data_IF_050686719091
#
_entry.id   IF_050686719091
#
_cell.length_a   1.000
_cell.length_b   1.000
_cell.length_c   1.000
_cell.angle_alpha   90.00
_cell.angle_beta   90.00
_cell.angle_gamma   90.00
#
_symmetry.space_group_name_H-M   'P 1'
#
loop_
_entity.id
_entity.type
_entity.pdbx_description
1 polymer ?
#
# COMPACT_ATOMS: atom_id res chain seq x y z
N UNK A 1 -28.87 9.14 -6.29
CA UNK A 1 -28.87 7.89 -5.73
C UNK A 1 -27.69 7.09 -5.85
N UNK A 2 -26.86 6.54 -5.37
CA UNK A 2 -25.77 5.56 -5.26
C UNK A 2 -26.22 4.35 -6.20
N UNK A 3 -25.18 4.24 -7.25
CA UNK A 3 -24.99 2.76 -8.05
C UNK A 3 -25.64 1.80 -6.66
N UNK A 4 -26.68 0.82 -7.33
CA UNK A 4 -26.27 -0.47 -6.02
C UNK A 4 -25.03 -1.02 -6.10
N UNK A 5 -24.39 -1.44 -5.30
CA UNK A 5 -23.34 -2.11 -4.42
C UNK A 5 -23.49 -3.67 -5.37
N UNK A 6 -22.17 -3.92 -5.90
CA UNK A 6 -22.23 -5.66 -6.28
C UNK A 6 -22.76 -6.51 -5.86
N UNK A 7 -23.59 -7.68 -5.62
CA UNK A 7 -23.57 -8.74 -5.00
C UNK A 7 -22.74 -9.33 -4.23
N UNK A 8 -21.28 -8.90 -4.36
CA UNK A 8 -20.09 -9.23 -3.97
C UNK A 8 -19.95 -8.78 -2.63
N UNK A 9 -19.98 -7.16 -2.30
CA UNK A 9 -19.79 -6.73 -1.37
C UNK A 9 -20.48 -7.35 -0.24
N UNK A 10 -19.63 -7.92 1.07
CA UNK A 10 -20.43 -8.70 1.87
C UNK A 10 -21.71 -7.64 2.62
N UNK A 11 -22.80 -7.79 3.57
CA UNK A 11 -23.97 -6.70 4.55
C UNK A 11 -22.72 -6.31 5.70
N UNK A 12 -23.00 -5.08 6.20
CA UNK A 12 -22.42 -4.73 7.42
C UNK A 12 -22.08 -5.93 8.26
N UNK A 13 -20.53 -5.46 8.98
CA UNK A 13 -20.39 -6.26 9.94
C UNK A 13 -19.32 -7.85 9.35
N UNK A 14 -19.82 -7.58 7.86
CA UNK A 14 -19.32 -9.23 7.08
C UNK A 14 -17.99 -8.90 6.62
N UNK A 15 -17.17 -9.92 6.62
CA UNK A 15 -16.57 -10.60 5.43
C UNK A 15 -16.97 -11.09 4.38
N UNK A 16 -16.29 -11.24 3.41
CA UNK A 16 -16.74 -11.96 2.01
C UNK A 16 -15.67 -12.17 1.40
N UNK A 17 -15.39 -13.67 1.14
CA UNK A 17 -14.10 -13.72 0.01
C UNK A 17 -14.18 -13.68 -1.42
N UNK A 18 -13.76 -12.92 -2.63
CA UNK A 18 -14.07 -12.37 -3.70
C UNK A 18 -13.37 -13.26 -4.93
N UNK A 19 -12.43 -13.36 -4.93
CA UNK A 19 -12.01 -14.01 -6.20
C UNK A 19 -12.21 -14.86 -6.95
N UNK A 20 -12.43 -14.74 -7.96
CA UNK A 20 -13.08 -16.11 -8.98
C UNK A 20 -11.81 -16.71 -10.15
N UNK A 21 -10.83 -16.47 -9.66
CA UNK A 21 -9.65 -17.40 -10.05
C UNK A 21 -8.46 -17.24 -9.22
N UNK A 22 -7.89 -18.23 -8.69
CA UNK A 22 -6.28 -18.62 -8.07
C UNK A 22 -5.30 -17.48 -8.25
N UNK A 23 -4.57 -17.05 -7.58
CA UNK A 23 -3.13 -16.19 -7.51
C UNK A 23 -1.99 -16.77 -8.13
N UNK A 24 -2.71 -18.24 -8.09
CA UNK A 24 -1.36 -19.17 -8.79
C UNK A 24 -1.49 -19.10 -10.16
N UNK A 25 -3.33 -18.98 -11.06
CA UNK A 25 -3.90 -18.97 -12.26
C UNK A 25 -2.69 -17.93 -13.01
N UNK A 26 -1.92 -16.86 -12.14
CA UNK A 26 -1.33 -15.74 -12.76
C UNK A 26 0.19 -16.15 -12.21
N UNK A 27 0.65 -17.04 -11.95
CA UNK A 27 1.49 -16.83 -11.81
C UNK A 27 3.03 -16.65 -13.13
N UNK A 28 4.26 -15.73 -12.69
CA UNK A 28 5.37 -15.73 -13.59
C UNK A 28 6.19 -16.64 -13.88
N UNK A 29 6.25 -17.85 -12.97
CA UNK A 29 7.04 -18.73 -13.05
C UNK A 29 6.06 -20.15 -12.84
N UNK A 30 5.08 -20.81 -13.62
CA UNK A 30 4.36 -21.71 -13.24
C UNK A 30 4.93 -23.04 -13.01
N UNK A 31 6.35 -23.58 -13.46
CA UNK A 31 7.23 -24.13 -13.46
C UNK A 31 7.87 -24.63 -12.59
N UNK A 32 7.80 -23.46 -11.92
CA UNK A 32 8.54 -23.34 -10.22
C UNK A 32 10.70 -23.30 -10.33
N UNK A 33 11.24 -23.15 -11.55
CA UNK A 33 12.05 -23.11 -11.98
C UNK A 33 13.05 -21.58 -13.01
N UNK A 34 12.00 -20.47 -12.66
CA UNK A 34 12.58 -19.22 -12.63
C UNK A 34 14.01 -18.62 -11.91
N UNK A 35 14.77 -17.92 -12.32
CA UNK A 35 15.82 -17.36 -11.62
C UNK A 35 15.22 -16.78 -10.75
N UNK A 36 14.62 -15.85 -11.21
CA UNK A 36 13.38 -14.62 -10.41
C UNK A 36 12.36 -15.05 -9.62
N UNK A 37 12.47 -16.34 -9.13
CA UNK A 37 11.84 -16.64 -8.51
C UNK A 37 11.66 -17.50 -7.22
N UNK A 38 12.75 -17.53 -6.30
CA UNK A 38 13.34 -18.36 -5.42
C UNK A 38 12.63 -18.00 -4.00
N UNK A 39 11.93 -17.46 -3.69
CA UNK A 39 10.72 -16.88 -2.82
C UNK A 39 9.04 -17.40 -3.15
N UNK A 40 8.99 -17.68 -4.55
CA UNK A 40 7.40 -17.88 -4.93
C UNK A 40 6.58 -16.27 -5.03
N UNK A 41 5.21 -17.35 -5.50
CA UNK A 41 4.46 -16.18 -5.24
C UNK A 41 4.20 -15.30 -4.07
N UNK A 42 4.46 -16.18 -3.14
CA UNK A 42 4.10 -15.18 -1.53
C UNK A 42 5.27 -14.41 -1.27
N UNK A 43 6.11 -14.18 -1.92
CA UNK A 43 7.16 -12.27 -1.57
C UNK A 43 6.44 -11.28 -1.43
N UNK A 44 5.58 -10.70 -2.38
CA UNK A 44 5.14 -9.35 -2.48
C UNK A 44 4.17 -9.31 -1.06
N UNK A 45 3.76 -10.43 -0.44
CA UNK A 45 3.14 -10.86 0.85
C UNK A 45 3.48 -10.67 2.05
N UNK A 46 5.10 -11.51 1.99
CA UNK A 46 5.57 -12.06 3.26
C UNK A 46 7.10 -10.85 3.42
N UNK A 47 7.64 -10.32 1.99
CA UNK A 47 8.84 -9.65 2.03
C UNK A 47 8.72 -8.32 2.34
N UNK A 48 7.89 -7.99 3.36
CA UNK A 48 7.82 -6.67 3.86
C UNK A 48 7.46 -5.62 2.74
N UNK A 49 6.63 -6.17 2.11
CA UNK A 49 5.76 -5.46 0.91
C UNK A 49 4.76 -4.70 1.14
N UNK A 50 4.00 -3.75 0.19
CA UNK A 50 2.86 -2.97 0.81
C UNK A 50 2.33 -3.52 -0.41
N UNK A 51 0.86 -2.42 -0.68
CA UNK A 51 0.05 -2.74 -1.88
C UNK A 51 0.03 -0.73 -2.19
N UNK A 52 -0.84 -0.49 -3.53
CA UNK A 52 -1.25 0.39 -3.86
C UNK A 52 -2.94 0.14 -4.31
N UNK A 53 -4.28 1.00 -3.94
CA UNK A 53 -5.39 1.02 -3.79
C UNK A 53 -5.38 1.73 -5.44
N UNK A 54 -5.60 1.25 -6.81
CA UNK A 54 -5.46 1.92 -7.91
C UNK A 54 -7.31 1.96 -8.24
N UNK A 55 -7.84 3.58 -7.84
CA UNK A 55 -8.88 3.94 -7.55
C UNK A 55 -9.56 3.97 -9.20
N UNK A 56 -8.98 4.38 -10.14
CA UNK A 56 -9.10 4.29 -11.52
C UNK A 56 -8.95 3.18 -12.29
N UNK A 57 -8.39 1.89 -11.75
CA UNK A 57 -8.08 1.12 -12.81
C UNK A 57 -9.46 0.17 -13.40
N UNK A 58 -10.49 0.34 -12.68
CA UNK A 58 -11.73 -0.47 -13.33
C UNK A 58 -12.71 0.50 -12.45
N UNK A 59 -14.16 -0.01 -12.90
CA UNK A 59 -15.28 0.66 -11.92
C UNK A 59 -14.90 0.93 -10.29
N UNK A 60 -14.83 -0.34 -10.09
CA UNK A 60 -14.62 -0.56 -8.32
C UNK A 60 -13.12 -0.22 -8.45
N UNK A 61 -11.99 -0.12 -9.03
CA UNK A 61 -10.48 -0.36 -9.05
C UNK A 61 -9.98 -1.33 -9.24
N UNK A 62 -9.01 -1.49 -8.43
CA UNK A 62 -7.92 -2.97 -7.91
C UNK A 62 -7.35 -2.41 -7.28
N UNK A 63 -6.45 -3.58 -6.37
CA UNK A 63 -5.51 -3.94 -5.68
C UNK A 63 -4.26 -4.02 -6.27
N UNK A 64 -2.99 -3.26 -6.29
CA UNK A 64 -1.89 -3.77 -6.75
C UNK A 64 -0.59 -4.12 -6.09
N UNK A 65 -0.21 -5.16 -6.34
CA UNK A 65 1.05 -6.16 -5.62
C UNK A 65 2.32 -5.87 -6.20
N UNK A 66 3.51 -5.31 -5.46
CA UNK A 66 4.55 -5.99 -5.87
C UNK A 66 5.63 -5.80 -5.05
N UNK A 67 7.47 -6.51 -5.30
CA UNK A 67 8.21 -6.72 -4.69
C UNK A 67 8.40 -7.85 -3.59
N UNK A 68 9.17 -8.34 -3.06
CA UNK A 68 9.38 -9.69 -2.33
C UNK A 68 10.84 -9.60 -2.19
N UNK A 69 11.43 -8.78 -1.34
CA UNK A 69 12.71 -8.33 -0.94
C UNK A 69 13.32 -9.71 -0.16
N UNK A 70 14.85 -9.41 -0.04
CA UNK A 70 15.76 -10.66 0.52
C UNK A 70 15.86 -11.61 -0.65
N UNK A 71 15.68 -11.31 -2.03
CA UNK A 71 15.60 -12.27 -3.08
C UNK A 71 14.43 -13.25 -2.72
N UNK A 72 12.84 -12.92 -2.05
CA UNK A 72 12.51 -13.67 -2.24
C UNK A 72 11.39 -13.66 -3.63
N UNK A 73 11.68 -12.85 -4.67
CA UNK A 73 11.08 -13.19 -6.52
C UNK A 73 11.27 -11.76 -7.12
N UNK A 74 12.33 -11.82 -8.00
CA UNK A 74 12.80 -10.76 -8.88
C UNK A 74 11.70 -10.55 -9.99
N UNK A 75 10.48 -10.99 -9.59
CA UNK A 75 9.29 -10.65 -11.09
C UNK A 75 9.06 -9.36 -11.07
N UNK A 76 8.78 -8.63 -12.24
CA UNK A 76 8.99 -7.22 -12.88
C UNK A 76 7.84 -7.31 -13.29
N UNK A 77 6.77 -8.16 -13.13
CA UNK A 77 4.88 -7.87 -13.26
C UNK A 77 4.59 -7.70 -11.67
N UNK A 78 3.50 -6.14 -11.83
CA UNK A 78 2.64 -6.38 -10.69
C UNK A 78 1.91 -7.26 -10.57
N UNK A 79 1.25 -7.70 -9.51
CA UNK A 79 -0.07 -8.46 -9.35
C UNK A 79 -1.25 -7.70 -9.00
N UNK A 80 -2.34 -7.86 -10.07
CA UNK A 80 -3.52 -6.93 -10.10
C UNK A 80 -4.67 -7.33 -9.24
N UNK A 81 -5.63 -7.93 -8.50
CA UNK A 81 -7.03 -7.68 -7.99
C UNK A 81 -7.96 -6.83 -8.79
N UNK A 82 -8.30 -6.66 -9.63
CA UNK A 82 -9.85 -6.16 -10.14
C UNK A 82 -10.76 -6.29 -9.60
N UNK A 83 -11.15 -5.59 -8.55
CA UNK A 83 -12.68 -5.58 -8.22
C UNK A 83 -13.72 -5.63 -9.11
N UNK A 84 -13.77 -5.47 -10.23
CA UNK A 84 -14.76 -5.41 -11.14
C UNK A 84 -15.27 -6.54 -11.79
N UNK A 85 -13.78 -7.06 -11.94
CA UNK A 85 -13.95 -8.58 -12.48
C UNK A 85 -14.05 -9.89 -11.14
N UNK A 86 -13.24 -9.41 -10.40
CA UNK A 86 -12.88 -9.84 -9.26
C UNK A 86 -11.84 -10.80 -9.70
N UNK A 87 -11.06 -10.61 -10.50
CA UNK A 87 -9.93 -11.68 -10.58
C UNK A 87 -8.42 -10.96 -10.76
N UNK A 88 -7.89 -12.01 -10.37
CA UNK A 88 -5.95 -11.62 -10.29
C UNK A 88 -5.72 -11.65 -11.47
N UNK A 89 -4.87 -11.03 -11.77
CA UNK A 89 -4.21 -10.42 -13.40
C UNK A 89 -2.58 -10.09 -12.82
N UNK A 90 -1.62 -10.10 -13.98
CA UNK A 90 -0.56 -9.31 -13.98
C UNK A 90 -0.43 -8.13 -15.21
N UNK A 91 0.48 -7.11 -14.55
CA UNK A 91 0.70 -5.73 -15.64
C UNK A 91 2.42 -6.00 -15.26
N UNK A 92 3.08 -5.84 -16.76
CA UNK A 92 4.10 -5.59 -16.71
C UNK A 92 5.08 -6.31 -17.76
N UNK A 93 6.05 -5.81 -17.87
CA UNK A 93 6.99 -6.12 -19.11
C UNK A 93 6.98 -8.10 -18.50
N UNK A 94 7.57 -8.74 -19.89
CA UNK A 94 8.27 -10.11 -19.05
C UNK A 94 9.33 -9.97 -18.79
N UNK A 95 9.60 -11.03 -17.73
CA UNK A 95 11.17 -11.12 -16.97
C UNK A 95 11.99 -11.60 -17.77
N UNK A 96 13.34 -10.79 -17.30
CA UNK A 96 14.47 -11.45 -18.22
C UNK A 96 15.37 -13.02 -18.45
N UNK A 97 15.71 -13.17 -19.41
CA UNK A 97 15.83 -14.29 -19.10
C UNK A 97 16.76 -15.29 -18.13
N UNK A 98 17.51 -13.76 -17.82
CA UNK A 98 19.12 -14.17 -17.15
C UNK A 98 18.76 -12.87 -16.03
N UNK A 99 19.66 -13.29 -15.03
CA UNK A 99 19.84 -12.46 -13.68
C UNK A 99 20.18 -11.49 -14.22
N UNK A 100 19.79 -9.82 -14.25
CA UNK A 100 20.44 -8.67 -14.44
C UNK A 100 21.04 -7.81 -12.97
N UNK A 101 20.83 -8.49 -12.51
CA UNK A 101 21.52 -8.17 -11.24
C UNK A 101 22.62 -6.94 -11.16
N UNK A 102 23.60 -7.60 -12.22
CA UNK A 102 25.33 -6.98 -12.21
C UNK A 102 25.50 -6.04 -13.24
N UNK A 103 23.93 -5.84 -13.90
CA UNK A 103 23.67 -5.10 -15.43
C UNK A 103 22.98 -3.85 -14.38
N UNK A 104 22.98 -3.56 -13.20
CA UNK A 104 21.45 -2.42 -12.76
C UNK A 104 22.50 -1.35 -12.96
N UNK A 105 21.64 -0.51 -13.47
CA UNK A 105 21.95 1.21 -13.56
C UNK A 105 22.41 1.33 -11.93
N UNK A 106 23.82 2.23 -11.89
CA UNK A 106 24.49 2.33 -10.22
C UNK A 106 23.78 3.67 -9.71
N UNK A 107 23.01 4.37 -10.43
CA UNK A 107 22.30 5.24 -10.29
C UNK A 107 20.42 5.41 -10.47
N UNK A 108 19.59 4.77 -10.65
CA UNK A 108 18.18 4.58 -11.28
C UNK A 108 18.23 3.05 -10.02
N UNK A 109 19.36 2.35 -9.94
CA UNK A 109 19.21 0.84 -9.34
C UNK A 109 18.10 0.18 -10.03
N UNK A 110 18.30 0.27 -11.93
CA UNK A 110 17.08 -0.33 -12.54
C UNK A 110 17.85 -0.87 -14.07
N UNK A 111 17.42 -1.54 -14.67
CA UNK A 111 17.72 -2.25 -15.90
C UNK A 111 16.61 -2.22 -17.22
N UNK A 112 17.37 -1.77 -18.30
CA UNK A 112 16.27 -1.47 -19.15
C UNK A 112 16.24 -2.85 -20.26
N UNK A 113 14.52 -3.09 -19.88
CA UNK A 113 14.32 -4.93 -20.42
C UNK A 113 13.04 -3.93 -21.15
N UNK A 114 12.99 -4.73 -22.64
CA UNK A 114 11.75 -4.81 -23.56
C UNK A 114 11.16 -3.16 -23.56
N UNK A 115 11.71 -1.99 -23.46
CA UNK A 115 11.47 -0.90 -23.17
C UNK A 115 10.99 -0.25 -21.92
N UNK A 116 11.23 -1.32 -20.97
CA UNK A 116 10.59 -0.61 -19.67
C UNK A 116 12.01 -0.80 -19.05
N UNK A 117 11.76 0.44 -17.86
CA UNK A 117 13.15 0.26 -16.97
C UNK A 117 12.92 -0.44 -15.82
N UNK A 118 13.00 -1.30 -15.63
CA UNK A 118 12.89 -2.43 -14.18
C UNK A 118 13.45 -2.62 -13.14
N UNK A 119 12.88 -2.90 -12.26
CA UNK A 119 13.76 -2.88 -10.82
C UNK A 119 13.64 -4.14 -10.59
N UNK A 120 14.69 -4.23 -9.62
CA UNK A 120 15.22 -5.67 -8.95
C UNK A 120 14.02 -5.49 -8.05
N UNK A 121 13.42 -7.23 -7.59
CA UNK A 121 12.40 -7.03 -6.13
C UNK A 121 13.22 -6.72 -4.84
N UNK A 122 12.36 -5.52 -4.28
CA UNK A 122 12.42 -5.13 -2.73
C UNK A 122 11.58 -4.88 -2.05
N UNK A 123 11.87 -4.06 -0.66
CA UNK A 123 11.19 -4.22 0.16
C UNK A 123 10.44 -2.62 -0.08
N UNK A 124 8.85 -2.83 -0.54
CA UNK A 124 8.05 -1.65 -0.42
C UNK A 124 7.85 -0.58 0.87
N UNK A 125 6.93 -2.06 1.62
CA UNK A 125 6.68 -1.36 3.22
C UNK A 125 5.38 -1.08 2.46
N UNK A 126 5.19 0.33 3.14
CA UNK A 126 3.82 1.38 3.10
C UNK A 126 4.35 2.36 1.79
N UNK A 127 5.28 2.23 0.80
CA UNK A 127 5.19 3.32 -0.37
C UNK A 127 4.80 2.84 -1.44
N UNK A 128 4.11 2.42 -1.76
CA UNK A 128 3.15 1.79 -3.31
C UNK A 128 2.05 2.80 -3.04
N UNK A 129 2.28 3.97 -4.28
CA UNK A 129 0.94 5.25 -4.05
C UNK A 129 0.55 4.90 -5.68
N UNK A 130 -0.36 5.43 -6.09
CA UNK A 130 -1.17 5.45 -7.10
C UNK A 130 -1.88 7.19 -7.72
N UNK A 131 -1.44 7.25 -8.86
CA UNK A 131 -2.09 8.28 -9.98
C UNK A 131 -2.82 8.00 -10.80
N UNK A 132 -4.41 8.85 -10.53
CA UNK A 132 -5.67 7.97 -11.51
C UNK A 132 -5.73 8.29 -13.13
N UNK A 133 -6.12 7.88 -13.35
CA UNK A 133 -6.28 7.88 -15.25
C UNK A 133 -6.35 9.69 -15.50
N UNK A 134 -7.04 10.34 -15.07
CA UNK A 134 -7.30 12.14 -15.68
C UNK A 134 -6.58 12.76 -15.03
N UNK A 135 -4.65 11.88 -15.33
CA UNK A 135 -3.58 13.09 -14.01
C UNK A 135 -2.59 12.93 -16.09
N UNK A 136 -1.50 13.79 -15.93
CA UNK A 136 -1.02 13.68 -16.85
C UNK A 136 0.10 12.87 -16.88
N UNK A 137 -0.10 11.97 -18.43
CA UNK A 137 0.94 10.60 -18.29
C UNK A 137 0.58 9.65 -17.43
N UNK A 138 -0.29 9.32 -17.18
CA UNK A 138 -0.83 8.16 -16.64
C UNK A 138 -1.86 7.45 -17.87
N UNK A 139 -1.43 6.54 -17.67
CA UNK A 139 -2.54 5.80 -18.93
C UNK A 139 -3.81 5.55 -18.89
N UNK A 140 -4.39 4.92 -19.45
CA UNK A 140 -6.02 4.83 -19.13
C UNK A 140 -6.51 3.95 -17.27
N UNK A 141 -5.65 3.36 -17.03
CA UNK A 141 -6.19 2.69 -15.75
C UNK A 141 -5.06 3.12 -14.58
N UNK A 142 -4.73 4.48 -15.16
CA UNK A 142 -3.39 5.18 -14.01
C UNK A 142 -2.49 4.65 -13.99
N UNK A 143 -1.33 4.70 -13.03
CA UNK A 143 0.35 4.00 -12.62
C UNK A 143 0.34 4.07 -11.32
N UNK A 144 0.68 2.78 -10.94
CA UNK A 144 0.93 2.83 -10.03
C UNK A 144 2.51 2.92 -9.63
N UNK A 145 3.00 3.28 -8.40
CA UNK A 145 3.92 4.52 -8.26
C UNK A 145 4.52 3.42 -7.01
N UNK A 146 6.12 3.74 -7.54
CA UNK A 146 7.54 3.55 -6.39
C UNK A 146 8.50 4.45 -6.19
N UNK A 147 7.89 5.63 -4.96
CA UNK A 147 8.20 6.78 -4.54
C UNK A 147 9.52 6.81 -4.04
N UNK A 148 10.18 5.54 -3.92
CA UNK A 148 11.28 5.26 -3.03
C UNK A 148 11.62 3.90 -2.72
N UNK A 149 12.90 3.38 -2.54
CA UNK A 149 12.70 1.92 -2.13
C UNK A 149 14.37 1.87 -1.30
N UNK A 150 14.26 1.41 0.11
CA UNK A 150 15.14 1.49 1.02
C UNK A 150 15.96 -0.44 0.55
N UNK A 151 16.92 -0.33 0.54
CA UNK A 151 17.84 -1.37 0.54
C UNK A 151 19.01 -1.44 1.32
N UNK A 152 18.98 -2.65 1.99
CA UNK A 152 20.58 -2.76 2.36
C UNK A 152 21.42 -3.34 1.30
N UNK A 153 21.58 -1.82 0.82
CA UNK A 153 22.30 -1.54 -0.28
C UNK A 153 21.84 0.22 -0.93
N UNK A 154 22.22 0.49 -2.80
CA UNK A 154 21.71 1.99 -3.00
C UNK A 154 20.38 2.03 -3.15
N UNK A 155 19.87 3.41 -2.60
CA UNK A 155 17.97 3.37 -3.14
C UNK A 155 17.87 3.16 -4.36
N UNK A 156 16.98 2.73 -4.70
CA UNK A 156 16.14 3.02 -5.68
C UNK A 156 15.38 4.35 -5.99
N UNK A 157 15.99 4.72 -7.14
CA UNK A 157 15.21 6.00 -7.89
C UNK A 157 14.25 6.31 -8.13
N UNK A 158 12.99 6.96 -7.74
CA UNK A 158 11.67 6.39 -8.58
C UNK A 158 11.24 5.97 -9.68
N UNK A 159 10.05 5.02 -9.83
CA UNK A 159 9.61 4.84 -10.69
C UNK A 159 8.14 4.63 -10.94
N UNK A 160 7.58 4.60 -12.28
CA UNK A 160 5.80 4.49 -12.27
C UNK A 160 5.97 3.24 -13.34
N UNK A 161 4.56 2.82 -12.75
CA UNK A 161 4.50 1.71 -14.09
C UNK A 161 2.96 2.05 -14.43
N UNK A 162 2.68 2.50 -15.79
CA UNK A 162 1.69 2.01 -16.47
C UNK A 162 0.62 1.32 -16.49
N UNK A 163 -0.56 1.18 -15.56
CA UNK A 163 -1.14 0.07 -15.22
C UNK A 163 -1.98 -0.53 -16.58
N UNK A 164 -2.04 0.09 -17.67
CA UNK A 164 -2.90 -0.21 -18.96
C UNK A 164 -1.41 -1.01 -20.10
N UNK A 165 -0.06 -0.73 -19.81
CA UNK A 165 0.68 -0.99 -20.65
C UNK A 165 1.78 -2.20 -19.96
N UNK A 166 1.83 -1.40 -18.74
CA UNK A 166 2.81 -2.91 -18.03
C UNK A 166 4.57 -1.79 -17.70
N UNK A 167 4.60 -0.47 -19.10
CA UNK A 167 6.15 -0.06 -18.70
C UNK A 167 6.60 0.75 -17.70
N UNK A 168 7.29 0.33 -17.38
CA UNK A 168 8.58 1.12 -16.50
C UNK A 168 9.03 2.11 -16.62
N UNK A 169 8.60 3.14 -16.39
CA UNK A 169 9.49 4.65 -16.58
C UNK A 169 9.53 5.10 -15.22
N UNK A 170 11.30 5.67 -15.13
CA UNK A 170 11.76 6.47 -14.74
C UNK A 170 11.04 7.81 -14.48
N UNK A 171 11.10 8.59 -13.54
CA UNK A 171 11.05 10.00 -12.91
C UNK A 171 12.14 10.92 -13.79
N UNK A 172 11.99 11.93 -13.24
CA UNK A 172 12.53 13.21 -14.40
C UNK A 172 14.25 13.15 -13.53
N UNK A 173 14.18 12.89 -12.63
CA UNK A 173 15.28 12.73 -11.47
C UNK A 173 15.30 11.61 -10.56
N UNK A 174 16.89 11.14 -10.81
CA UNK A 174 17.17 9.97 -9.62
C UNK A 174 17.20 10.50 -8.10
N UNK A 175 16.27 11.81 -7.90
CA UNK A 175 16.34 11.58 -6.68
C UNK A 175 15.51 11.32 -5.46
N UNK A 176 15.57 10.25 -5.77
CA UNK A 176 15.32 8.96 -4.31
C UNK A 176 16.73 9.26 -3.12
N UNK A 177 16.03 9.69 -1.74
CA UNK A 177 16.63 10.38 -0.91
C UNK A 177 18.07 9.72 -0.07
N UNK A 178 19.29 10.06 -0.44
CA UNK A 178 20.50 9.51 -0.50
C UNK A 178 20.75 10.03 1.47
N UNK A 179 20.22 10.90 2.26
CA UNK A 179 19.75 11.20 3.52
C UNK A 179 19.06 10.73 4.17
N UNK A 180 18.17 9.23 3.95
CA UNK A 180 17.38 8.86 4.59
C UNK A 180 18.03 7.62 5.42
N UNK A 181 18.98 7.53 6.54
CA UNK A 181 19.95 6.61 6.69
C UNK A 181 18.70 5.90 7.63
N UNK A 182 17.35 5.76 7.11
CA UNK A 182 16.34 4.63 7.92
C UNK A 182 15.70 4.15 6.96
N UNK A 183 14.89 2.92 7.05
CA UNK A 183 14.24 2.06 6.03
C UNK A 183 12.48 2.60 6.31
N UNK A 184 12.26 3.12 6.80
CA UNK A 184 11.12 3.57 7.74
C UNK A 184 10.31 4.89 6.76
N UNK A 185 9.67 4.58 5.93
CA UNK A 185 9.67 5.67 5.01
C UNK A 185 7.50 6.03 4.89
N UNK A 186 7.21 6.84 5.33
CA UNK A 186 5.97 7.53 4.99
C UNK A 186 5.32 8.20 3.85
N UNK A 187 4.39 7.66 2.99
CA UNK A 187 3.90 8.36 2.08
C UNK A 187 2.34 9.03 2.06
N UNK A 188 2.13 10.28 1.85
CA UNK A 188 0.87 10.49 1.59
C UNK A 188 0.63 11.09 0.19
N UNK A 189 -0.95 9.98 -0.03
CA UNK A 189 -1.73 10.83 -1.26
C UNK A 189 -2.79 11.64 -1.21
N UNK A 190 -2.21 13.00 -1.38
CA UNK A 190 -3.38 13.91 -1.06
C UNK A 190 -4.33 14.13 -2.12
N UNK A 191 -5.02 13.61 -2.45
CA UNK A 191 -6.35 13.36 -3.50
C UNK A 191 -6.73 14.77 -3.59
N UNK A 192 -6.56 15.52 -3.33
CA UNK A 192 -7.59 16.92 -3.28
C UNK A 192 -6.91 17.81 -4.13
N UNK A 193 -5.42 17.86 -3.41
CA UNK A 193 -4.23 18.72 -4.65
C UNK A 193 -3.73 17.95 -5.55
N UNK A 194 -4.00 15.99 -5.33
CA UNK A 194 -2.90 15.77 -6.66
C UNK A 194 -1.91 15.43 -6.39
N UNK A 195 -1.05 15.42 -5.14
CA UNK A 195 0.14 15.66 -4.78
C UNK A 195 0.41 14.06 -3.95
N UNK A 196 1.65 13.12 -4.19
CA UNK A 196 2.13 12.48 -3.35
C UNK A 196 3.50 12.94 -2.28
N UNK A 197 3.51 12.51 -1.57
CA UNK A 197 4.76 13.53 -0.51
C UNK A 197 5.31 12.01 0.22
N UNK A 198 6.58 12.17 0.53
CA UNK A 198 7.49 11.08 0.98
C UNK A 198 8.70 11.58 1.90
N UNK A 199 8.56 11.06 2.95
CA UNK A 199 9.88 11.41 3.63
C UNK A 199 10.11 10.28 4.57
N UNK A 200 11.56 9.64 4.79
CA UNK A 200 12.25 9.05 5.85
C UNK A 200 11.87 9.30 7.00
N UNK A 201 10.99 8.37 8.16
CA UNK A 201 11.48 8.75 9.34
C UNK A 201 12.76 9.47 9.88
N UNK A 202 12.40 10.69 10.62
CA UNK A 202 13.27 11.64 11.27
C UNK A 202 14.19 12.55 10.35
N UNK A 203 12.93 12.47 8.86
CA UNK A 203 14.00 13.27 8.08
C UNK A 203 13.45 14.91 8.12
N UNK A 204 13.96 16.06 8.28
CA UNK A 204 13.38 16.91 7.87
C UNK A 204 13.44 17.81 6.62
N UNK A 205 13.26 17.33 6.10
CA UNK A 205 12.88 17.33 4.46
C UNK A 205 11.44 16.57 3.74
N UNK A 206 10.81 17.22 2.96
CA UNK A 206 9.66 16.08 2.43
C UNK A 206 9.86 16.16 1.03
N UNK A 207 9.94 14.86 -0.20
CA UNK A 207 10.18 14.91 -1.44
C UNK A 207 8.39 15.27 -1.74
N UNK A 208 8.11 15.76 -2.80
CA UNK A 208 6.78 15.68 -2.99
C UNK A 208 6.84 15.41 -4.94
N UNK A 209 5.86 14.82 -5.52
CA UNK A 209 5.13 15.32 -7.19
C UNK A 209 3.78 15.77 -7.10
N UNK A 210 3.81 16.39 -8.12
CA UNK A 210 2.23 16.97 -8.71
C UNK A 210 1.83 16.15 -9.69
N UNK A 211 0.73 15.48 -9.65
CA UNK A 211 -0.05 14.60 -10.83
C UNK A 211 -0.37 15.63 -12.18
N UNK A 212 -0.13 16.93 -11.77
CA UNK A 212 -0.33 17.63 -13.30
C UNK A 212 1.12 18.32 -13.83
N UNK A 213 2.03 17.61 -13.23
CA UNK A 213 3.66 17.58 -13.77
C UNK A 213 3.60 16.65 -14.97
N UNK A 214 4.02 16.69 -16.21
CA UNK A 214 4.41 16.14 -17.05
C UNK A 214 5.26 15.37 -17.57
N UNK A 215 4.74 13.77 -17.78
CA UNK A 215 5.79 12.91 -17.70
C UNK A 215 7.18 12.94 -18.24
N UNK A 216 8.33 12.27 -18.28
CA UNK A 216 8.68 11.73 -16.51
C UNK A 216 8.52 12.71 -15.37
N UNK A 217 7.54 12.72 -14.16
CA UNK A 217 7.82 13.70 -13.47
C UNK A 217 8.70 14.38 -13.03
N UNK A 218 8.58 14.86 -12.36
CA UNK A 218 9.27 16.07 -11.19
C UNK A 218 9.67 15.68 -9.51
N UNK A 219 10.56 15.50 -9.36
CA UNK A 219 10.44 15.48 -7.73
C UNK A 219 11.05 16.88 -7.22
N UNK A 220 9.88 17.30 -6.48
CA UNK A 220 10.59 18.59 -5.37
C UNK A 220 10.44 18.20 -4.10
N UNK A 221 12.09 18.98 -3.35
CA UNK A 221 12.32 18.57 -2.09
C UNK A 221 12.12 20.03 -1.44
N UNK A 222 11.44 19.86 -0.33
CA UNK A 222 11.13 21.40 1.04
C UNK A 222 11.81 20.72 1.93
N UNK A 223 12.43 21.53 2.73
CA UNK A 223 13.14 21.50 3.72
C UNK A 223 11.87 21.75 4.89
N UNK A 224 12.14 21.03 5.78
CA UNK A 224 10.50 21.05 6.93
C UNK A 224 11.26 21.36 8.34
N UNK A 225 10.60 22.55 9.38
CA UNK A 225 11.00 22.81 10.49
C UNK A 225 10.73 21.50 11.64
N UNK A 226 10.58 20.88 11.65
CA UNK A 226 10.02 19.66 12.07
C UNK A 226 10.71 18.53 11.46
N UNK A 227 10.92 17.19 12.43
CA UNK A 227 11.05 15.81 12.31
C UNK A 227 9.56 14.50 11.71
N UNK A 228 9.80 14.36 10.09
CA UNK A 228 8.69 13.82 9.93
C UNK A 228 8.73 12.13 10.44
N UNK A 229 7.44 11.47 10.77
CA UNK A 229 7.28 10.47 11.84
C UNK A 229 8.13 10.38 12.80
N UNK A 230 8.82 11.11 13.81
CA UNK A 230 10.03 10.59 14.69
C UNK A 230 10.14 9.28 15.29
N UNK A 231 11.41 8.83 15.29
CA UNK A 231 11.16 7.48 15.74
C UNK A 231 10.43 6.36 15.10
N UNK A 232 9.64 6.69 14.15
CA UNK A 232 8.95 5.57 13.43
C UNK A 232 9.27 4.18 12.68
N UNK A 233 8.78 3.09 13.17
CA UNK A 233 9.37 1.73 12.03
C UNK A 233 7.69 1.73 11.72
N UNK A 234 8.02 1.81 10.46
CA UNK A 234 6.72 1.51 9.31
C UNK A 234 5.36 2.56 9.20
N UNK A 235 6.12 3.76 9.06
CA UNK A 235 5.13 5.05 9.40
C UNK A 235 4.10 4.49 8.15
N UNK A 236 2.52 5.23 8.26
CA UNK A 236 1.54 4.65 7.44
C UNK A 236 0.83 6.32 7.81
N UNK A 237 1.11 7.47 6.51
CA UNK A 237 0.21 8.51 6.85
C UNK A 237 -1.29 8.50 5.63
N UNK A 238 -2.20 8.46 6.59
CA UNK A 238 -3.95 8.35 5.44
C UNK A 238 -4.14 9.88 5.99
N UNK A 239 -4.04 10.64 4.52
CA UNK A 239 -4.93 11.85 4.46
C UNK A 239 -6.88 11.37 3.83
N UNK A 240 -7.12 12.70 4.82
CA UNK A 240 -8.81 12.76 4.78
C UNK A 240 -9.39 13.67 4.45
N UNK A 241 -9.65 13.89 3.15
CA UNK A 241 -9.98 15.15 2.03
C UNK A 241 -11.22 15.98 2.83
N UNK A 242 -11.95 15.16 3.39
CA UNK A 242 -13.12 16.12 4.57
C UNK A 242 -12.41 17.26 5.45
N UNK A 243 -11.11 16.51 6.06
CA UNK A 243 -10.33 17.23 7.52
C UNK A 243 -9.67 18.08 6.58
N UNK A 244 -8.79 17.82 5.53
CA UNK A 244 -7.99 18.46 4.68
C UNK A 244 -6.88 18.44 5.39
N UNK A 245 -6.66 17.25 6.03
CA UNK A 245 -5.78 16.64 6.78
C UNK A 245 -4.81 15.53 7.00
N UNK A 246 -3.54 14.88 6.95
CA UNK A 246 -3.23 13.83 7.10
C UNK A 246 -2.96 13.60 8.46
N UNK A 247 -3.23 11.86 9.23
CA UNK A 247 -2.93 11.70 10.31
C UNK A 247 -2.14 10.35 10.03
N UNK A 248 -0.68 10.44 10.25
CA UNK A 248 0.40 9.34 10.78
C UNK A 248 0.42 8.11 11.50
N UNK A 249 0.60 7.28 11.26
CA UNK A 249 0.38 6.06 12.55
C UNK A 249 1.12 5.64 12.78
N UNK A 250 2.16 4.78 13.49
CA UNK A 250 3.51 3.88 13.49
C UNK A 250 3.19 3.36 14.67
N UNK A 251 4.67 2.49 15.33
CA UNK A 251 4.94 2.26 16.48
C UNK A 251 6.68 2.95 16.24
N UNK A 252 7.48 2.38 17.90
CA UNK A 252 8.88 2.72 17.71
C UNK A 252 9.29 1.10 17.14
N UNK A 253 10.01 0.65 16.84
CA UNK A 253 11.24 0.17 16.60
C UNK A 253 11.24 -1.22 18.22
N UNK A 254 10.76 -2.29 18.14
CA UNK A 254 11.15 -3.31 19.49
C UNK A 254 9.45 -2.89 20.50
N UNK A 255 9.02 -2.04 20.16
CA UNK A 255 7.55 -1.25 21.03
C UNK A 255 5.84 -1.54 20.00
N UNK A 256 5.39 -1.72 21.17
CA UNK A 256 3.89 -1.58 20.82
C UNK A 256 3.02 -0.78 20.60
N UNK A 257 3.17 0.38 21.69
CA UNK A 257 2.45 1.38 21.59
C UNK A 257 2.29 2.02 20.21
N UNK A 258 1.06 2.14 19.79
CA UNK A 258 0.67 3.28 18.60
C UNK A 258 0.80 5.26 19.22
N UNK A 259 1.66 4.85 18.12
CA UNK A 259 2.13 6.61 18.32
C UNK A 259 1.58 7.46 16.65
N UNK A 260 1.83 8.55 16.82
CA UNK A 260 1.46 9.61 15.43
C UNK A 260 1.52 11.00 15.15
N UNK A 261 0.80 11.84 14.46
CA UNK A 261 0.91 13.48 14.18
C UNK A 261 -0.29 13.18 13.73
N UNK A 262 -0.34 15.03 13.83
CA UNK A 262 -1.45 15.30 12.48
C UNK A 262 -0.67 16.50 11.83
N UNK A 263 -0.56 16.30 10.55
CA UNK A 263 -0.55 17.32 9.38
C UNK A 263 -1.78 18.11 9.05
N UNK A 264 -1.33 19.08 9.01
CA UNK A 264 -2.38 20.04 7.98
C UNK A 264 -1.62 20.16 6.54
N UNK A 265 -2.66 19.83 5.74
CA UNK A 265 -2.37 20.07 4.57
C UNK A 265 -2.80 21.20 3.73
N UNK A 266 -3.66 22.27 4.30
CA UNK A 266 -3.85 23.38 4.15
C UNK A 266 -3.01 24.03 2.60
N UNK A 267 -2.08 23.99 3.22
CA UNK A 267 -0.82 24.91 2.76
C UNK A 267 -0.83 24.81 1.44
N UNK A 268 -0.79 23.38 1.17
CA UNK A 268 -0.30 22.69 -0.16
C UNK A 268 0.62 21.90 0.01
N UNK A 269 1.79 21.69 1.52
CA UNK A 269 2.99 21.09 1.87
C UNK A 269 2.38 20.73 3.24
N UNK A 270 2.59 19.55 3.71
CA UNK A 270 2.23 19.07 5.08
C UNK A 270 3.16 19.96 5.99
N UNK A 271 2.40 20.47 7.18
CA UNK A 271 3.00 21.24 8.24
C UNK A 271 2.36 20.45 9.67
N UNK A 272 3.08 19.85 10.54
CA UNK A 272 2.84 19.20 11.63
C UNK A 272 2.74 19.82 12.29
N UNK A 273 1.05 19.83 13.03
CA UNK A 273 0.64 20.87 14.24
C UNK A 273 0.78 20.42 15.57
N UNK A 274 0.98 18.80 15.53
CA UNK A 274 0.97 18.56 16.74
C UNK A 274 1.59 16.99 16.80
N UNK A 275 2.39 16.00 18.07
CA UNK A 275 1.61 14.43 18.22
C UNK A 275 0.68 14.77 18.79
N UNK A 276 0.28 13.46 18.48
CA UNK A 276 -1.32 12.75 18.97
C UNK A 276 -1.00 11.90 20.24
N UNK A 277 -1.29 12.99 21.32
CA UNK A 277 -1.85 11.72 22.62
C UNK A 277 -3.17 11.27 22.48
N UNK A 278 -3.22 10.06 21.99
CA UNK A 278 -4.43 9.27 21.77
C UNK A 278 -4.18 8.17 23.03
N UNK A 279 -5.48 8.05 23.78
CA UNK A 279 -5.35 6.99 24.44
C UNK A 279 -4.37 5.77 24.35
N UNK A 280 -4.07 5.42 25.42
CA UNK A 280 -2.79 4.30 25.59
C UNK A 280 -3.79 3.07 24.73
N UNK A 281 -3.17 2.78 23.77
CA UNK A 281 -2.95 1.19 23.08
C UNK A 281 -2.57 1.09 22.59
N UNK A 282 -2.36 -0.86 22.65
CA UNK A 282 -1.33 -1.36 22.06
C UNK A 282 -1.14 -2.44 21.05
N UNK A 283 -0.59 -2.51 19.87
CA UNK A 283 -0.66 -3.55 18.79
C UNK A 283 0.29 -4.91 19.29
N UNK A 284 0.50 -6.02 18.40
CA UNK A 284 1.05 -7.24 18.55
C UNK A 284 2.72 -6.62 17.90
N UNK A 285 2.14 -6.08 16.88
CA UNK A 285 3.83 -5.51 16.61
C UNK A 285 3.33 -4.41 15.38
N UNK A 286 4.85 -3.79 15.16
CA UNK A 286 5.08 -3.05 13.82
C UNK A 286 4.24 -3.80 12.66
N UNK A 287 4.18 -2.78 11.52
CA UNK A 287 3.80 -2.95 10.19
C UNK A 287 2.21 -3.36 10.17
N UNK A 288 1.25 -2.52 11.19
CA UNK A 288 -0.18 -2.70 11.28
C UNK A 288 -0.29 -2.16 9.22
N UNK A 289 -1.70 -2.26 8.93
CA UNK A 289 -2.30 -1.29 7.84
C UNK A 289 -3.68 -0.29 8.94
N UNK A 290 -3.66 0.74 8.11
CA UNK A 290 -4.43 1.67 8.13
C UNK A 290 -4.95 2.18 7.11
N UNK A 291 -6.32 2.52 7.22
CA UNK A 291 -6.86 3.26 6.61
C UNK A 291 -8.40 4.00 7.11
N UNK A 292 -8.83 5.17 5.91
CA UNK A 292 -9.47 5.86 6.89
C UNK A 292 -11.30 5.53 5.89
N UNK A 293 -12.43 5.52 7.02
CA UNK A 293 -13.85 5.26 6.29
C UNK A 293 -14.57 6.56 6.49
N UNK A 294 -15.16 7.17 5.24
CA UNK A 294 -15.60 8.57 5.25
C UNK A 294 -16.96 8.35 5.61
N UNK A 295 -17.53 7.01 5.81
CA UNK A 295 -18.91 7.22 5.82
C UNK A 295 -19.11 7.30 7.63
N UNK A 296 -18.41 6.09 8.21
CA UNK A 296 -18.09 6.14 9.92
C UNK A 296 -17.27 7.17 10.16
N UNK A 297 -16.93 7.91 9.58
CA UNK A 297 -15.62 8.95 10.11
C UNK A 297 -14.72 7.80 11.17
N UNK A 298 -13.66 7.09 10.58
CA UNK A 298 -12.84 5.97 11.57
C UNK A 298 -11.85 5.94 11.02
N UNK A 299 -10.65 5.88 12.04
CA UNK A 299 -9.74 5.38 10.78
C UNK A 299 -9.77 3.51 11.67
N UNK A 300 -9.39 2.98 10.72
CA UNK A 300 -9.79 0.94 10.87
C UNK A 300 -8.19 0.41 10.96
N UNK A 301 -8.10 -0.04 12.04
CA UNK A 301 -6.22 -0.64 12.40
C UNK A 301 -6.71 -1.92 12.45
N UNK A 302 -6.10 -2.53 11.21
CA UNK A 302 -5.62 -4.07 11.16
C UNK A 302 -4.38 -5.06 11.37
N UNK A 303 -4.47 -5.67 12.15
CA UNK A 303 -3.02 -5.80 12.77
C UNK A 303 -2.42 -7.46 11.44
N UNK A 304 -3.53 -7.51 11.08
CA UNK A 304 -3.32 -8.80 9.68
C UNK A 304 -3.41 -9.88 10.27
N UNK A 305 -2.48 -11.00 10.40
CA UNK A 305 -1.99 -12.25 10.57
C UNK A 305 -3.77 -13.47 11.36
N UNK A 306 -4.26 -13.24 10.06
CA UNK A 306 -5.97 -13.70 10.44
C UNK A 306 -6.55 -13.26 11.56
N UNK A 307 -6.27 -12.27 12.10
CA UNK A 307 -6.72 -11.88 12.89
C UNK A 307 -8.60 -11.09 12.85
N UNK A 308 -9.59 -11.90 13.43
CA UNK A 308 -10.76 -11.48 13.25
C UNK A 308 -11.49 -10.20 13.75
N UNK A 309 -10.60 -9.27 14.18
CA UNK A 309 -10.74 -8.05 14.92
C UNK A 309 -10.31 -6.85 14.20
N UNK A 310 -10.55 -5.48 14.13
CA UNK A 310 -10.36 -4.39 13.99
C UNK A 310 -10.35 -3.66 14.72
N UNK A 311 -9.08 -2.70 14.98
CA UNK A 311 -9.38 -1.73 15.94
C UNK A 311 -9.97 -0.67 15.09
N UNK A 312 -10.45 0.50 16.12
CA UNK A 312 -10.95 1.64 15.46
C UNK A 312 -10.62 2.36 15.74
N UNK A 313 -9.86 3.63 15.80
CA UNK A 313 -10.09 5.29 16.01
C UNK A 313 -10.76 6.23 15.81
N UNK A 314 -11.79 7.07 16.89
CA UNK A 314 -12.94 7.77 16.56
C UNK A 314 -12.16 9.16 16.74
N UNK A 315 -11.90 10.49 15.86
CA UNK A 315 -11.86 11.36 16.19
C UNK A 315 -13.39 12.12 17.13
N UNK A 316 -13.42 13.17 17.66
CA UNK A 316 -14.92 13.56 18.34
C UNK A 316 -14.74 14.63 17.30
N UNK A 317 -14.27 15.32 16.42
CA UNK A 317 -14.49 15.99 15.04
C UNK A 317 -13.41 15.90 14.15
N UNK A 318 -13.53 16.66 12.82
CA UNK A 318 -12.90 16.57 11.74
C UNK A 318 -11.83 17.40 12.31
N UNK A 319 -11.71 18.51 13.12
CA UNK A 319 -10.35 19.30 13.09
C UNK A 319 -9.53 18.41 14.06
N UNK A 320 -8.49 17.34 13.47
CA UNK A 320 -7.85 16.74 14.33
C UNK A 320 -6.80 17.32 15.15
N UNK A 321 -6.50 18.63 15.22
CA UNK A 321 -5.90 19.22 16.13
C UNK A 321 -6.34 19.60 17.55
N UNK A 322 -7.35 19.28 17.83
CA UNK A 322 -8.56 19.81 18.84
C UNK A 322 -9.22 18.83 19.38
N UNK A 323 -9.51 17.53 18.51
CA UNK A 323 -10.45 16.38 18.52
C UNK A 323 -9.55 15.47 19.65
N UNK A 324 -10.82 14.86 20.46
CA UNK A 324 -10.47 13.82 21.55
C UNK A 324 -10.64 12.95 20.65
N UNK A 325 -9.87 11.50 21.10
CA UNK A 325 -9.63 10.43 20.35
C UNK A 325 -10.38 9.36 21.44
N UNK A 326 -10.95 7.82 20.74
CA UNK A 326 -11.52 7.42 21.38
C UNK A 326 -11.25 6.08 20.80
N UNK A 327 -10.77 5.04 21.49
CA UNK A 327 -10.18 3.50 20.49
C UNK A 327 -11.97 2.39 20.91
N UNK A 328 -11.56 1.59 19.92
CA UNK A 328 -12.93 0.58 20.06
C UNK A 328 -12.42 -0.71 19.32
N UNK A 329 -13.02 -1.49 19.27
CA UNK A 329 -12.98 -2.77 18.30
C UNK A 329 -14.31 -3.05 17.44
N UNK A 330 -14.01 -3.47 16.53
CA UNK A 330 -14.55 -4.27 15.72
C UNK A 330 -14.56 -5.54 15.30
N UNK A 331 -15.39 -6.52 15.81
CA UNK A 331 -15.39 -8.27 15.12
C UNK A 331 -15.92 -8.49 13.83
N UNK A 332 -15.01 -9.33 13.08
CA UNK A 332 -15.52 -9.77 11.74
C UNK A 332 -16.16 -10.57 12.19
N UNK A 333 -17.92 -10.85 11.25
CA UNK A 333 -18.51 -11.88 11.01
C UNK A 333 -18.60 -11.90 9.78
N UNK A 334 -19.61 -13.27 8.95
CA UNK A 334 -19.31 -13.74 8.09
C UNK A 334 -18.17 -15.38 7.81
N UNK A 335 -17.63 -14.76 6.40
CA UNK A 335 -16.35 -16.20 5.94
C UNK A 335 -15.29 -15.80 7.21
N UNK A 336 -14.83 -16.98 7.17
CA UNK A 336 -13.66 -17.60 7.84
C UNK A 336 -12.62 -16.65 7.53
N UNK A 337 -11.88 -15.86 7.76
CA UNK A 337 -10.30 -15.18 7.59
C UNK A 337 -9.42 -16.68 6.49
N UNK A 338 -9.44 -15.72 5.13
CA UNK A 338 -8.34 -17.38 4.56
C UNK A 338 -7.31 -17.81 5.45
N UNK A 339 -6.39 -16.46 6.04
CA UNK A 339 -5.41 -16.86 7.22
C UNK A 339 -6.41 -17.06 8.74
N UNK A 340 -6.36 -18.28 8.70
CA UNK A 340 -7.43 -18.75 10.12
C UNK A 340 -6.69 -18.66 11.56
N UNK A 341 -4.56 -19.07 11.53
CA UNK A 341 -4.53 -19.49 12.65
C UNK A 341 -3.72 -18.37 12.99
N UNK A 342 -4.04 -17.10 13.87
CA UNK A 342 -3.31 -16.47 14.86
C UNK A 342 -1.85 -16.26 14.63
N UNK A 343 -1.09 -15.72 14.58
CA UNK A 343 0.15 -15.34 15.18
C UNK A 343 1.71 -16.21 14.07
N UNK A 344 0.98 -16.89 13.64
CA UNK A 344 1.58 -18.20 12.80
C UNK A 344 2.81 -17.49 11.80
N UNK A 345 3.20 -16.29 11.35
CA UNK A 345 3.55 -15.77 10.69
C UNK A 345 4.96 -15.23 10.26
N UNK A 346 6.27 -14.90 9.36
CA UNK A 346 6.93 -14.17 9.59
C UNK A 346 6.90 -12.73 9.86
N UNK A 347 7.95 -12.19 10.54
CA UNK A 347 8.23 -10.73 10.32
C UNK A 347 7.40 -9.74 9.31
N UNK A 348 7.68 -10.03 8.27
CA UNK A 348 6.88 -9.34 6.98
C UNK A 348 5.53 -9.41 6.53
N UNK A 349 5.07 -11.00 7.67
CA UNK A 349 3.07 -10.98 7.29
C UNK A 349 2.50 -10.35 7.76
N UNK A 350 2.71 -8.83 7.53
CA UNK A 350 1.93 -7.93 8.05
C UNK A 350 1.12 -6.97 7.30
N UNK A 351 0.18 -6.60 7.62
CA UNK A 351 -1.12 -5.74 7.07
C UNK A 351 -0.21 -4.35 6.12
N UNK A 352 0.07 -3.38 6.55
CA UNK A 352 0.82 -2.64 6.20
C UNK A 352 -0.04 -1.63 4.90
N UNK A 353 0.41 -1.43 4.42
CA UNK A 353 -0.55 -0.75 3.19
C UNK A 353 -1.56 -2.07 2.21
N UNK A 354 -1.45 -2.72 2.47
CA UNK A 354 -2.13 -4.16 1.84
C UNK A 354 -3.36 -3.93 2.64
N UNK A 355 -3.85 -3.08 3.46
CA UNK A 355 -5.28 -2.99 4.01
C UNK A 355 -5.87 -1.52 3.96
N UNK A 356 -6.47 -1.50 2.91
CA UNK A 356 -7.38 -0.75 2.16
C UNK A 356 -8.64 0.16 2.28
N UNK A 357 -9.39 0.80 2.54
CA UNK A 357 -10.65 1.24 1.83
C UNK A 357 -10.70 1.50 0.60
N UNK A 358 -12.01 0.86 0.32
CA UNK A 358 -12.51 1.07 -1.38
C UNK A 358 -13.66 1.48 -1.68
N UNK A 359 -13.33 2.87 -1.77
CA UNK A 359 -15.19 3.94 -1.43
C UNK A 359 -16.29 2.98 -2.38
N UNK A 360 -16.16 2.95 -3.32
CA UNK A 360 -17.45 2.80 -4.40
C UNK A 360 -17.92 1.38 -3.81
N UNK A 361 -17.37 0.39 -2.75
CA UNK A 361 -17.16 -0.59 -2.44
C UNK A 361 -17.98 -0.40 -1.11
N UNK A 362 -17.55 0.50 0.04
CA UNK A 362 -18.04 0.82 0.84
C UNK A 362 -16.79 -0.40 1.90
N UNK A 363 -16.09 -1.06 1.40
CA UNK A 363 -15.72 -1.84 2.36
C UNK A 363 -14.17 -1.57 2.14
N UNK A 364 -13.39 -2.60 3.52
CA UNK A 364 -11.90 -2.58 3.93
C UNK A 364 -11.52 -3.78 2.59
N UNK A 365 -10.13 -4.19 1.67
CA UNK A 365 -9.90 -4.98 1.06
C UNK A 365 -8.55 -5.21 1.69
N UNK A 366 -8.24 -6.74 1.93
CA UNK A 366 -6.81 -7.26 1.84
C UNK A 366 -6.49 -8.54 1.28
N UNK A 367 -5.51 -9.12 1.29
CA UNK A 367 -5.19 -10.14 0.81
C UNK A 367 -3.97 -10.80 1.17
N UNK A 368 -4.11 -12.46 2.35
CA UNK A 368 -3.29 -12.95 2.60
C UNK A 368 -1.94 -13.53 1.55
N UNK A 369 -2.12 -13.50 0.25
CA UNK A 369 -1.29 -14.03 -0.31
C UNK A 369 -1.55 -15.63 -1.00
N UNK A 370 -1.30 -16.27 -1.82
CA UNK A 370 -0.99 -17.77 -2.40
C UNK A 370 -1.07 -18.40 -1.29
N UNK A 371 0.06 -18.41 0.37
CA UNK A 371 -0.09 -19.52 0.73
C UNK A 371 -1.24 -19.41 1.37
N UNK A 372 -2.63 -19.11 1.29
CA UNK A 372 -3.60 -19.06 1.98
C UNK A 372 -4.89 -19.63 1.19
N UNK A 373 -5.75 -20.42 1.45
CA UNK A 373 -6.90 -20.89 0.49
C UNK A 373 -8.15 -20.80 1.04
N UNK A 374 -9.13 -20.86 0.31
CA UNK A 374 -10.54 -21.01 1.00
C UNK A 374 -11.76 -21.39 -0.17
N UNK A 375 -12.48 -22.21 0.54
CA UNK A 375 -13.61 -21.84 -0.58
C UNK A 375 -14.44 -20.88 -1.14
N UNK A 376 -14.66 -19.97 -2.06
CA UNK A 376 -15.57 -18.92 -3.09
C UNK A 376 -16.27 -19.88 -3.79
N UNK A 377 -17.81 -20.01 -4.32
CA UNK A 377 -18.73 -20.11 -4.53
C UNK A 377 -18.25 -22.00 -5.10
N UNK A 378 -18.46 -22.38 -3.79
CA UNK A 378 -18.05 -24.20 -4.24
C UNK A 378 -16.61 -24.50 -4.81
N UNK A 379 -15.91 -23.78 -4.52
CA UNK A 379 -14.22 -23.76 -5.38
C UNK A 379 -13.55 -23.58 -4.24
N UNK A 380 -12.28 -24.01 -4.42
CA UNK A 380 -11.39 -24.36 -3.46
C UNK A 380 -10.27 -22.88 -4.47
N UNK A 381 -10.03 -22.17 -3.70
CA UNK A 381 -9.11 -21.05 -4.33
C UNK A 381 -7.69 -20.54 -3.29
N UNK A 382 -6.83 -20.31 -3.96
CA UNK A 382 -5.55 -19.81 -3.49
C UNK A 382 -5.35 -17.85 -3.53
N UNK A 383 -4.55 -17.20 -2.73
CA UNK A 383 -4.74 -16.08 -2.85
C UNK A 383 -6.20 -14.96 -2.64
N UNK A 384 -6.33 -15.53 -1.79
CA UNK A 384 -8.14 -15.00 -1.20
C UNK A 384 -7.90 -13.32 -1.03
N UNK A 385 -8.79 -12.68 -2.02
CA UNK A 385 -9.38 -11.21 -1.71
C UNK A 385 -9.91 -11.38 -0.69
N UNK A 386 -10.38 -10.55 0.50
CA UNK A 386 -10.89 -10.42 1.47
C UNK A 386 -11.81 -9.11 1.05
N UNK A 387 -12.95 -8.87 1.41
CA UNK A 387 -13.40 -7.63 1.66
C UNK A 387 -14.58 -7.62 2.79
N UNK A 388 -14.02 -6.48 3.68
CA UNK A 388 -14.98 -6.38 4.85
C UNK A 388 -15.94 -5.30 4.89
N UNK A 389 -17.14 -5.24 5.17
CA UNK A 389 -17.83 -4.03 5.19
C UNK A 389 -17.77 -3.45 6.30
N UNK A 390 -17.53 -2.43 7.08
CA UNK A 390 -17.78 -1.72 8.78
C UNK A 390 -18.77 -1.45 8.89
N UNK A 391 -19.68 -2.03 10.15
CA UNK A 391 -20.98 -2.51 10.99
C UNK A 391 -21.65 -0.69 10.67
N UNK A 392 -21.55 0.39 10.35
CA UNK A 392 -22.31 1.60 10.24
C UNK A 392 -22.09 1.93 9.12
N UNK A 393 -21.84 1.45 7.84
CA UNK A 393 -21.80 1.08 6.71
C UNK A 393 -23.30 1.00 5.43
#
# INVERSE_FOLDING_TARGET
MDAPLPDTVPPPGQIRNVNLNNLSDVSPCPANNCWYFSGGQQAPWRNWTGAAFASGFSTYGAMVYWGGGHGGGDDVSLYVFDFTSNKWSRVGPSNPETDYNSLVDPTWQDYLHEGSYIVPALHTYNLPAYVPPNKSGSGPKGSWLLPMLVRNGPPVSPHAVDLETGVWTRFSSAIGTIEASSPYTGVIEDTKRGKVFWAGSDEQAVNWFDFADTHPRTIHREAISWWWAQGAYYPRHIYVPEADMAVGFWTQYGQTKVLGEVLDMSSGVPVRKTFVVWPDHDVMSAGFGVDWCPITKKFYIYEGRGKNTVETLTPSSLDFTTATWTWGTETFGGDAPAWSTQGTGGGGDVALSKWRYIPLLKSFAWSDGVAYSAEVDGVMRDGIMQLWRPSGT
#
